data_IF_588246126681
#
_entry.id   IF_588246126681
#
_cell.length_a   1.000
_cell.length_b   1.000
_cell.length_c   1.000
_cell.angle_alpha   90.00
_cell.angle_beta   90.00
_cell.angle_gamma   90.00
#
_symmetry.space_group_name_H-M   'P 1'
#
loop_
_entity.id
_entity.type
_entity.pdbx_description
1 polymer ?
#
# COMPACT_ATOMS: atom_id res chain seq x y z
N UNK A 1 -21.04 -31.13 10.14
CA UNK A 1 -21.83 -30.57 10.35
C UNK A 1 -21.78 -29.44 10.10
N UNK A 2 -22.41 -29.00 9.25
CA UNK A 2 -22.78 -27.23 8.50
C UNK A 2 -23.36 -26.28 9.54
N UNK A 3 -22.92 -26.18 10.38
CA UNK A 3 -23.31 -25.46 11.68
C UNK A 3 -23.39 -23.47 11.11
N UNK A 4 -24.14 -23.30 10.98
CA UNK A 4 -24.53 -21.72 10.64
C UNK A 4 -23.77 -20.86 11.77
N UNK A 5 -23.12 -20.00 11.07
CA UNK A 5 -22.74 -18.82 11.95
C UNK A 5 -23.71 -18.03 12.59
N UNK A 6 -22.82 -18.36 13.62
CA UNK A 6 -23.61 -17.71 15.14
C UNK A 6 -23.04 -16.79 16.17
N UNK A 7 -23.42 -15.77 17.03
CA UNK A 7 -22.64 -15.82 18.39
C UNK A 7 -23.37 -15.68 19.58
N UNK A 8 -22.87 -16.36 20.44
CA UNK A 8 -23.71 -16.96 21.83
C UNK A 8 -22.82 -16.12 22.76
N UNK A 9 -23.76 -15.24 23.56
CA UNK A 9 -23.04 -15.01 24.89
C UNK A 9 -23.05 -16.36 25.99
N UNK A 10 -21.64 -16.50 26.50
CA UNK A 10 -21.50 -17.21 27.16
C UNK A 10 -21.09 -16.86 28.91
N UNK A 11 -22.42 -17.34 29.99
CA UNK A 11 -21.79 -16.49 31.45
C UNK A 11 -21.44 -17.80 32.07
N UNK A 12 -20.15 -17.26 32.37
CA UNK A 12 -19.05 -18.38 33.30
C UNK A 12 -19.87 -18.24 34.72
N UNK A 13 -20.27 -19.39 35.42
CA UNK A 13 -20.79 -19.55 36.72
C UNK A 13 -20.30 -19.37 37.56
N UNK A 14 -18.53 -19.25 37.18
CA UNK A 14 -17.03 -19.29 38.13
C UNK A 14 -16.70 -18.17 38.49
N UNK A 15 -16.61 -17.17 37.26
CA UNK A 15 -16.06 -15.82 37.51
C UNK A 15 -17.07 -15.16 36.56
N UNK A 16 -17.02 -13.72 37.21
CA UNK A 16 -18.03 -12.69 36.44
C UNK A 16 -17.49 -11.90 35.34
N UNK A 17 -17.58 -12.65 34.00
CA UNK A 17 -17.09 -13.02 33.26
C UNK A 17 -17.95 -13.28 31.87
N UNK A 18 -18.71 -12.68 31.21
CA UNK A 18 -19.31 -12.73 29.93
C UNK A 18 -18.34 -12.64 28.96
N UNK A 19 -18.31 -14.33 28.48
CA UNK A 19 -17.56 -14.20 27.03
C UNK A 19 -18.56 -14.67 26.10
N UNK A 20 -17.97 -13.77 24.56
CA UNK A 20 -18.23 -13.74 23.71
C UNK A 20 -17.79 -15.21 22.48
N UNK A 21 -18.33 -15.90 22.48
CA UNK A 21 -18.13 -16.89 21.70
C UNK A 21 -18.85 -16.96 20.11
N UNK A 22 -18.16 -17.15 18.92
CA UNK A 22 -18.88 -17.30 17.50
C UNK A 22 -18.47 -18.81 16.85
N UNK A 23 -20.02 -19.08 16.25
CA UNK A 23 -19.27 -20.36 15.39
C UNK A 23 -18.94 -20.03 14.41
N UNK A 24 -17.95 -20.17 13.26
CA UNK A 24 -17.58 -19.93 12.07
C UNK A 24 -17.11 -21.19 11.27
N UNK A 25 -17.40 -21.23 10.01
CA UNK A 25 -17.16 -22.40 9.13
C UNK A 25 -16.72 -23.79 10.24
N UNK A 26 -17.30 -24.53 11.09
CA UNK A 26 -16.95 -25.50 11.81
C UNK A 26 -15.83 -25.22 12.49
N UNK A 27 -15.63 -23.85 12.84
CA UNK A 27 -15.01 -23.59 13.87
C UNK A 27 -15.58 -22.89 14.77
N UNK A 28 -15.06 -23.03 16.43
CA UNK A 28 -15.07 -22.04 17.40
C UNK A 28 -14.39 -21.06 18.20
N UNK A 29 -14.72 -19.84 18.05
CA UNK A 29 -13.81 -18.35 18.42
C UNK A 29 -14.25 -17.95 19.42
N UNK A 30 -13.16 -17.89 20.46
CA UNK A 30 -13.57 -16.84 21.40
C UNK A 30 -13.20 -15.17 21.34
N UNK A 31 -14.25 -14.50 21.50
CA UNK A 31 -13.98 -12.95 21.17
C UNK A 31 -13.33 -12.20 22.53
N UNK A 32 -12.01 -12.02 22.09
CA UNK A 32 -11.30 -11.34 23.19
C UNK A 32 -11.69 -9.89 23.06
N UNK A 33 -11.43 -9.11 24.03
CA UNK A 33 -11.70 -7.70 23.66
C UNK A 33 -10.72 -6.78 22.78
N UNK A 34 -11.40 -5.47 22.38
CA UNK A 34 -10.38 -4.98 21.21
C UNK A 34 -9.44 -4.23 22.44
N UNK A 35 -8.16 -4.07 22.16
CA UNK A 35 -6.96 -3.33 22.82
C UNK A 35 -5.71 -3.24 21.72
N UNK A 36 -5.09 -2.70 21.81
CA UNK A 36 -4.01 -2.73 20.85
C UNK A 36 -3.24 -3.81 21.68
N UNK A 37 -2.54 -4.61 20.60
CA UNK A 37 -1.84 -5.89 21.30
C UNK A 37 -0.95 -6.22 21.82
N UNK A 38 -0.83 -6.70 22.86
CA UNK A 38 0.20 -6.92 23.81
C UNK A 38 1.57 -6.02 23.32
N UNK A 39 1.70 -6.78 22.53
CA UNK A 39 3.51 -6.72 21.82
C UNK A 39 3.42 -5.79 20.57
N UNK A 40 2.23 -4.26 20.28
CA UNK A 40 2.31 -3.75 19.66
C UNK A 40 3.09 -2.39 20.19
N UNK A 41 4.22 -1.81 19.33
CA UNK A 41 5.41 -1.04 19.72
C UNK A 41 5.24 0.09 18.80
N UNK A 42 4.07 1.02 18.46
CA UNK A 42 4.25 2.16 17.06
C UNK A 42 5.34 2.76 17.31
N UNK A 43 6.14 3.10 17.78
CA UNK A 43 7.36 4.04 18.17
C UNK A 43 8.68 3.09 16.92
N UNK A 44 8.30 1.92 16.84
CA UNK A 44 9.75 1.03 16.43
C UNK A 44 9.05 1.09 14.86
N UNK A 45 8.40 1.28 14.72
CA UNK A 45 7.46 1.00 12.83
C UNK A 45 7.63 2.70 12.43
N UNK A 46 7.46 3.53 13.79
CA UNK A 46 7.96 4.71 13.35
C UNK A 46 9.37 5.18 12.86
N UNK A 47 9.99 4.81 13.88
CA UNK A 47 11.33 4.80 13.86
C UNK A 47 12.12 4.31 12.25
N UNK A 48 11.92 3.11 12.12
CA UNK A 48 11.97 2.19 11.07
C UNK A 48 11.63 3.08 9.52
N UNK A 49 10.57 3.54 9.42
CA UNK A 49 9.98 4.06 8.13
C UNK A 49 10.55 5.64 8.21
N UNK A 50 11.06 5.99 9.43
CA UNK A 50 11.83 7.62 9.40
C UNK A 50 13.25 7.57 8.87
N UNK A 51 13.92 5.74 9.18
CA UNK A 51 15.19 5.48 9.17
C UNK A 51 15.46 5.48 7.24
N UNK A 52 14.19 4.77 6.66
CA UNK A 52 13.80 3.86 5.37
C UNK A 52 14.01 5.83 4.64
N UNK A 53 13.05 6.54 4.93
CA UNK A 53 12.82 8.01 4.84
C UNK A 53 14.09 8.95 4.23
N UNK A 54 14.51 8.66 5.16
CA UNK A 54 16.07 9.75 5.41
C UNK A 54 16.66 8.97 4.21
N UNK A 55 17.11 7.69 4.40
CA UNK A 55 18.03 6.55 3.88
C UNK A 55 17.44 7.10 2.10
N UNK A 56 16.53 6.85 1.76
CA UNK A 56 15.91 6.92 0.63
C UNK A 56 16.47 8.98 -0.41
N UNK A 57 16.29 9.73 0.94
CA UNK A 57 16.34 10.75 0.77
C UNK A 57 18.34 11.32 0.78
N UNK A 58 19.19 10.29 1.02
CA UNK A 58 20.19 10.59 1.09
C UNK A 58 20.51 10.32 -0.45
N UNK A 59 19.87 8.96 -1.06
CA UNK A 59 20.16 8.45 -2.19
C UNK A 59 19.42 9.55 -3.00
N UNK A 60 18.69 10.31 -2.85
CA UNK A 60 18.42 11.64 -4.22
C UNK A 60 19.17 12.66 -3.81
N UNK A 61 20.10 12.83 -2.88
CA UNK A 61 21.45 13.34 -3.11
C UNK A 61 22.19 13.25 -3.31
N UNK A 62 22.63 11.88 -3.67
CA UNK A 62 23.63 11.63 -4.15
C UNK A 62 23.70 11.39 -5.72
N UNK A 63 22.13 10.77 -6.26
CA UNK A 63 22.22 10.80 -7.67
C UNK A 63 22.03 12.05 -8.40
N UNK A 64 21.82 13.18 -7.29
CA UNK A 64 21.63 15.05 -7.44
C UNK A 64 20.49 15.19 -8.51
N UNK A 65 20.00 16.18 -7.72
CA UNK A 65 18.81 17.01 -8.17
C UNK A 65 18.87 17.09 -10.03
N UNK A 66 17.79 16.65 -10.47
CA UNK A 66 17.79 16.64 -12.43
C UNK A 66 17.75 14.82 -12.61
N UNK A 67 18.40 14.51 -11.39
CA UNK A 67 18.53 12.83 -11.65
C UNK A 67 17.79 11.75 -11.66
N UNK A 68 17.49 12.12 -10.85
CA UNK A 68 16.13 11.49 -10.06
C UNK A 68 14.45 12.02 -10.36
N UNK A 69 13.56 10.77 -11.05
CA UNK A 69 12.48 10.88 -11.71
C UNK A 69 11.28 10.86 -10.59
N UNK A 70 11.01 9.88 -9.92
CA UNK A 70 10.42 9.54 -8.81
C UNK A 70 11.13 8.24 -7.66
N UNK A 71 10.23 8.32 -6.72
CA UNK A 71 10.53 7.30 -5.31
C UNK A 71 9.47 6.83 -5.42
N UNK A 72 9.51 5.69 -4.50
CA UNK A 72 8.36 5.15 -3.74
C UNK A 72 8.82 4.18 -3.06
N UNK A 73 8.27 4.14 -1.38
CA UNK A 73 8.69 3.24 -0.55
C UNK A 73 10.35 3.28 0.14
N UNK A 74 11.04 2.32 -0.83
CA UNK A 74 12.09 1.61 -1.16
C UNK A 74 12.90 1.81 -2.30
N UNK A 75 12.55 2.48 -3.50
CA UNK A 75 12.79 2.18 -4.81
C UNK A 75 13.00 3.97 -5.46
N UNK A 76 14.03 3.94 -6.35
CA UNK A 76 14.23 5.70 -7.19
C UNK A 76 14.34 5.12 -8.45
N UNK A 77 13.46 6.21 -9.43
CA UNK A 77 13.80 5.80 -10.83
C UNK A 77 14.68 7.04 -10.85
N UNK A 78 15.69 6.83 -11.78
CA UNK A 78 16.74 7.79 -12.27
C UNK A 78 17.36 7.32 -14.01
N UNK A 79 17.72 8.46 -14.59
CA UNK A 79 18.39 8.26 -15.48
C UNK A 79 20.03 7.52 -15.24
N UNK A 80 20.73 7.63 -16.54
CA UNK A 80 22.08 7.36 -16.17
C UNK A 80 22.91 7.28 -15.58
N UNK A 81 23.15 8.92 -15.62
CA UNK A 81 24.01 9.96 -14.80
C UNK A 81 23.82 9.53 -13.16
N UNK A 82 22.17 9.78 -12.80
CA UNK A 82 22.16 9.50 -11.93
C UNK A 82 22.45 8.18 -11.02
N UNK A 83 22.24 6.81 -11.94
CA UNK A 83 22.74 5.75 -11.93
C UNK A 83 24.14 5.24 -11.23
N UNK A 84 24.97 6.25 -12.26
CA UNK A 84 26.48 6.11 -12.27
C UNK A 84 26.82 6.56 -10.98
N UNK A 85 26.23 7.66 -10.31
CA UNK A 85 26.68 8.11 -9.25
C UNK A 85 26.38 7.10 -7.87
N UNK A 86 25.54 6.16 -8.35
CA UNK A 86 24.79 5.63 -7.36
C UNK A 86 25.59 3.55 -7.37
N UNK A 87 26.28 3.90 -8.22
CA UNK A 87 27.34 2.53 -8.42
C UNK A 87 27.88 1.90 -7.60
N UNK A 88 28.23 2.23 -6.27
CA UNK A 88 28.87 1.68 -5.57
C UNK A 88 27.83 1.22 -4.42
N UNK A 89 26.61 1.81 -4.11
CA UNK A 89 25.58 1.05 -3.52
C UNK A 89 25.03 -0.05 -4.47
N UNK A 90 25.36 -0.35 -5.47
CA UNK A 90 24.92 -1.43 -6.34
C UNK A 90 25.34 -2.99 -5.76
N UNK A 91 25.11 -2.97 -4.66
CA UNK A 91 25.18 -4.45 -4.37
C UNK A 91 23.78 -5.32 -3.74
N UNK A 92 23.94 -5.87 -4.85
CA UNK A 92 22.01 -6.62 -5.29
C UNK A 92 22.23 -8.00 -4.32
N UNK A 93 23.52 -8.31 -3.41
CA UNK A 93 23.13 -9.75 -2.49
C UNK A 93 23.72 -9.43 -1.25
N UNK A 94 23.56 -8.09 -0.73
CA UNK A 94 23.83 -7.08 0.49
C UNK A 94 22.72 -6.95 0.92
N UNK A 95 22.63 -7.44 2.12
CA UNK A 95 21.57 -6.51 2.89
C UNK A 95 21.44 -5.32 2.77
N UNK A 96 20.31 -4.60 2.53
CA UNK A 96 20.81 -3.17 2.45
C UNK A 96 21.31 -2.46 1.37
N UNK A 97 22.15 -3.08 0.46
CA UNK A 97 22.36 -2.37 -0.86
C UNK A 97 21.47 -2.58 -2.04
N UNK A 98 21.53 -1.84 -2.83
CA UNK A 98 20.47 -1.14 -4.01
C UNK A 98 20.99 -2.57 -5.00
N UNK A 99 19.65 -2.88 -6.08
CA UNK A 99 19.46 -3.66 -6.84
C UNK A 99 18.89 -2.72 -8.23
N UNK A 100 19.53 -2.90 -9.41
CA UNK A 100 19.38 -2.58 -10.34
C UNK A 100 17.85 -3.32 -11.18
N UNK A 101 16.52 -3.01 -10.50
CA UNK A 101 15.13 -3.55 -10.73
C UNK A 101 15.05 -3.95 -11.84
N UNK A 102 15.13 -2.60 -12.80
CA UNK A 102 14.65 -2.78 -14.61
C UNK A 102 15.20 -1.83 -14.95
N UNK A 103 15.51 -2.00 -16.67
CA UNK A 103 16.07 -0.64 -17.71
C UNK A 103 15.08 -0.11 -18.14
N UNK A 104 14.82 0.65 -18.86
CA UNK A 104 14.14 1.59 -20.54
C UNK A 104 14.26 2.29 -20.37
N UNK A 105 14.35 2.44 -21.90
CA UNK A 105 14.47 4.19 -22.89
C UNK A 105 13.36 5.21 -22.37
N UNK A 106 12.21 4.99 -22.03
CA UNK A 106 11.48 6.35 -21.38
C UNK A 106 10.63 5.55 -20.23
N UNK A 107 9.99 6.98 -19.52
CA UNK A 107 9.13 6.66 -18.35
C UNK A 107 8.38 8.03 -18.54
N UNK A 108 6.79 7.58 -18.44
CA UNK A 108 5.78 8.32 -18.11
C UNK A 108 4.87 8.55 -16.37
N UNK A 109 5.25 9.71 -15.98
CA UNK A 109 4.70 9.28 -14.75
C UNK A 109 3.62 10.46 -14.55
N UNK A 110 2.50 10.56 -14.05
CA UNK A 110 1.07 10.76 -14.09
C UNK A 110 0.55 11.09 -12.53
N UNK A 111 1.48 10.23 -11.45
CA UNK A 111 0.58 10.24 -10.53
C UNK A 111 1.73 9.50 -9.54
N UNK A 112 1.31 9.11 -8.50
CA UNK A 112 1.51 8.03 -7.24
C UNK A 112 1.19 6.92 -7.62
N UNK A 113 2.12 6.26 -7.45
CA UNK A 113 1.74 4.79 -8.28
C UNK A 113 1.24 4.44 -9.91
N UNK A 114 1.03 5.16 -10.53
CA UNK A 114 0.80 5.67 -11.44
C UNK A 114 1.74 6.11 -12.95
N UNK A 115 2.59 5.36 -13.29
CA UNK A 115 3.23 5.47 -14.31
C UNK A 115 3.65 4.32 -15.12
N UNK A 116 3.70 4.37 -16.53
CA UNK A 116 4.43 3.99 -17.47
C UNK A 116 6.12 3.64 -17.49
N UNK A 117 6.74 2.34 -17.30
CA UNK A 117 8.05 2.23 -17.13
C UNK A 117 8.39 1.57 -18.59
N UNK A 118 8.94 1.62 -19.58
CA UNK A 118 9.04 0.97 -20.91
C UNK A 118 7.51 -0.47 -21.09
N UNK A 119 7.34 -1.06 -20.69
CA UNK A 119 6.70 -1.70 -21.20
C UNK A 119 6.08 -1.85 -19.83
N UNK A 120 6.06 -1.67 -18.52
CA UNK A 120 5.55 -2.06 -17.51
C UNK A 120 4.74 -1.25 -17.10
N UNK A 121 3.54 -1.02 -16.72
CA UNK A 121 2.60 -0.28 -16.47
C UNK A 121 2.52 -0.83 -14.64
N UNK A 122 1.68 0.16 -14.05
CA UNK A 122 1.73 0.45 -12.53
C UNK A 122 0.78 1.67 -12.72
N UNK A 123 -0.10 0.89 -12.01
CA UNK A 123 -1.50 1.80 -11.71
C UNK A 123 -2.19 1.71 -10.45
N UNK A 124 -2.25 2.45 -9.28
CA UNK A 124 -2.53 2.45 -7.89
C UNK A 124 -4.14 2.15 -8.20
N UNK A 125 -4.23 0.58 -7.15
CA UNK A 125 -5.68 0.42 -6.81
C UNK A 125 -7.05 -0.40 -8.16
N UNK A 126 -5.78 -0.35 -9.30
CA UNK A 126 -6.11 -1.32 -10.53
C UNK A 126 -5.23 -2.58 -11.10
N UNK A 127 -6.08 -3.88 -10.86
CA UNK A 127 -5.05 -4.90 -11.14
C UNK A 127 -5.03 -5.05 -12.51
N UNK A 128 -3.86 -5.78 -12.68
CA UNK A 128 -3.40 -5.84 -13.99
C UNK A 128 -4.50 -6.94 -15.12
N UNK A 129 -5.50 -7.81 -14.30
CA UNK A 129 -6.64 -8.38 -15.36
C UNK A 129 -7.64 -7.27 -15.16
N UNK A 130 -7.68 -6.31 -14.83
CA UNK A 130 -8.52 -5.20 -14.85
C UNK A 130 -9.33 -4.42 -16.52
N UNK A 131 -10.56 -4.88 -16.44
CA UNK A 131 -10.98 -4.71 -17.97
C UNK A 131 -10.96 -2.70 -18.01
N UNK A 132 -10.69 -1.96 -18.68
CA UNK A 132 -11.03 -0.85 -18.51
C UNK A 132 -12.33 -0.72 -19.54
N UNK A 133 -13.38 0.03 -18.83
CA UNK A 133 -15.13 -0.47 -19.85
C UNK A 133 -15.23 0.74 -20.18
N UNK A 134 -14.63 1.75 -19.85
CA UNK A 134 -14.36 3.20 -20.84
C UNK A 134 -13.25 4.38 -20.12
N UNK A 135 -12.77 4.60 -20.72
CA UNK A 135 -11.54 5.85 -20.48
C UNK A 135 -11.78 5.88 -18.84
N UNK A 136 -10.70 5.21 -18.67
CA UNK A 136 -9.99 6.27 -16.84
C UNK A 136 -11.33 5.17 -15.71
N UNK A 137 -12.14 4.33 -16.54
CA UNK A 137 -13.01 3.42 -15.85
C UNK A 137 -12.89 2.19 -15.60
N UNK A 138 -12.50 1.51 -15.09
CA UNK A 138 -12.27 -0.11 -14.59
C UNK A 138 -13.15 -1.08 -13.91
N UNK A 139 -13.29 -2.33 -14.47
CA UNK A 139 -14.02 -3.29 -13.72
C UNK A 139 -12.68 -4.43 -13.26
N UNK A 140 -12.82 -4.51 -12.24
CA UNK A 140 -11.94 -5.89 -11.88
C UNK A 140 -12.90 -6.57 -10.38
N UNK A 141 -12.43 -7.63 -10.32
CA UNK A 141 -12.73 -8.56 -9.05
C UNK A 141 -12.36 -8.15 -7.93
N UNK A 142 -13.33 -8.60 -6.79
CA UNK A 142 -13.42 -7.60 -5.16
C UNK A 142 -13.19 -8.84 -4.58
N UNK A 143 -11.97 -9.18 -4.34
CA UNK A 143 -12.19 -10.40 -2.83
C UNK A 143 -12.51 -10.14 -1.33
N UNK A 144 -13.63 -10.83 -1.15
CA UNK A 144 -13.93 -9.75 0.34
C UNK A 144 -12.62 -10.64 1.34
N UNK A 145 -12.79 -9.64 2.52
CA UNK A 145 -12.16 -9.61 3.50
C UNK A 145 -12.53 -10.77 4.32
N UNK A 146 -12.19 -11.18 5.54
CA UNK A 146 -12.68 -12.06 6.56
C UNK A 146 -13.48 -11.38 7.35
N UNK A 147 -13.17 -9.47 7.71
CA UNK A 147 -13.95 -9.05 8.25
C UNK A 147 -14.82 -8.30 7.52
N UNK A 148 -15.18 -8.84 6.02
CA UNK A 148 -16.06 -8.04 5.26
C UNK A 148 -17.06 -9.58 5.22
N UNK A 149 -16.98 -10.03 5.14
CA UNK A 149 -17.59 -11.53 5.06
C UNK A 149 -18.41 -11.86 6.48
N UNK A 150 -17.41 -11.44 7.65
CA UNK A 150 -18.49 -11.33 8.93
C UNK A 150 -19.34 -10.22 8.95
N UNK A 151 -19.30 -8.91 8.10
CA UNK A 151 -20.38 -8.02 8.12
C UNK A 151 -21.35 -8.02 7.01
N UNK A 152 -21.25 -8.90 6.08
CA UNK A 152 -22.59 -9.42 5.38
C UNK A 152 -23.17 -10.23 5.68
N UNK A 153 -23.40 -10.45 7.00
CA UNK A 153 -24.45 -12.04 7.78
C UNK A 153 -24.47 -12.99 6.57
N UNK A 154 -23.46 -13.52 5.30
CA UNK A 154 -23.35 -14.65 4.88
C UNK A 154 -21.84 -15.25 4.40
N UNK A 155 -21.34 -15.35 5.43
CA UNK A 155 -20.18 -15.94 6.19
C UNK A 155 -19.68 -17.31 5.07
N UNK A 156 -20.89 -17.86 5.15
CA UNK A 156 -20.91 -19.53 4.41
C UNK A 156 -20.96 -19.63 2.98
N UNK A 157 -20.82 -17.97 2.16
CA UNK A 157 -20.40 -17.70 0.99
C UNK A 157 -19.64 -17.25 0.60
N UNK A 158 -18.09 -17.47 -0.05
CA UNK A 158 -17.41 -16.83 -0.48
C UNK A 158 -17.69 -16.30 -2.02
N UNK A 159 -18.54 -15.14 -1.97
CA UNK A 159 -18.37 -14.71 -3.81
C UNK A 159 -17.67 -13.50 -3.90
N UNK A 160 -16.82 -14.07 -4.62
CA UNK A 160 -16.03 -13.11 -5.89
C UNK A 160 -16.82 -11.94 -6.20
N UNK A 161 -17.08 -10.69 -5.89
CA UNK A 161 -17.56 -9.45 -6.29
C UNK A 161 -17.01 -9.33 -7.54
N UNK A 162 -17.33 -8.01 -7.99
CA UNK A 162 -17.02 -7.03 -9.15
C UNK A 162 -16.99 -5.80 -8.37
N UNK A 163 -16.12 -4.88 -8.64
CA UNK A 163 -15.97 -3.26 -8.18
C UNK A 163 -15.70 -2.56 -9.72
N UNK A 164 -16.57 -1.55 -9.50
CA UNK A 164 -16.01 -0.53 -10.35
C UNK A 164 -14.96 0.58 -9.82
N UNK A 165 -13.85 0.52 -10.58
CA UNK A 165 -13.25 1.78 -10.36
C UNK A 165 -12.60 3.17 -11.06
N UNK A 166 -13.03 4.45 -10.92
CA UNK A 166 -12.57 5.39 -11.66
C UNK A 166 -11.58 5.85 -11.28
N UNK A 167 -10.81 6.19 -12.25
CA UNK A 167 -9.28 6.76 -12.32
C UNK A 167 -9.41 8.07 -12.74
N UNK A 168 -8.98 9.08 -11.42
CA UNK A 168 -8.89 10.63 -11.87
C UNK A 168 -6.99 10.52 -11.96
N UNK A 169 -6.79 11.20 -12.84
CA UNK A 169 -4.97 11.53 -12.89
C UNK A 169 -5.18 13.31 -12.49
N UNK A 170 -5.68 13.66 -11.26
CA UNK A 170 -4.94 14.95 -11.48
C UNK A 170 -4.57 15.06 -9.69
N UNK A 171 -3.21 15.39 -10.00
CA UNK A 171 -2.54 15.54 -8.66
C UNK A 171 -2.68 16.49 -7.50
N UNK A 172 -3.03 16.11 -6.34
CA UNK A 172 -3.61 17.17 -5.47
C UNK A 172 -2.76 17.39 -4.33
N UNK A 173 -1.31 16.66 -4.18
CA UNK A 173 -0.43 16.42 -3.60
C UNK A 173 0.50 17.67 -3.21
N UNK A 174 0.55 18.40 -3.69
CA UNK A 174 1.55 19.37 -4.17
C UNK A 174 1.04 20.18 -5.66
N UNK A 175 2.29 21.44 -5.95
CA UNK A 175 2.09 22.37 -6.83
C UNK A 175 2.69 21.46 -8.05
N UNK A 176 2.19 21.01 -9.45
CA UNK A 176 2.90 20.60 -10.55
C UNK A 176 3.35 21.99 -11.17
N UNK A 177 4.55 22.29 -11.15
CA UNK A 177 5.43 23.22 -12.32
C UNK A 177 5.32 22.87 -13.63
N UNK A 178 5.22 23.64 -14.55
CA UNK A 178 4.96 23.18 -16.31
C UNK A 178 6.19 22.36 -16.86
N UNK A 179 7.62 22.12 -16.04
CA UNK A 179 8.56 20.75 -16.30
C UNK A 179 7.95 19.35 -15.30
N UNK A 180 7.42 19.41 -14.58
CA UNK A 180 6.46 18.33 -14.13
C UNK A 180 7.21 18.09 -12.52
N UNK A 181 8.12 19.00 -11.86
CA UNK A 181 8.61 19.25 -10.83
C UNK A 181 7.23 19.19 -9.99
N UNK A 182 7.23 18.94 -8.83
CA UNK A 182 6.41 18.50 -7.55
C UNK A 182 6.92 19.56 -6.64
N UNK A 183 6.15 20.45 -6.36
CA UNK A 183 6.54 21.23 -5.09
C UNK A 183 5.32 20.71 -4.07
N UNK A 184 5.42 21.08 -2.45
CA UNK A 184 5.01 20.81 -1.22
C UNK A 184 4.37 21.95 -1.07
N UNK A 185 2.89 21.63 -0.59
CA UNK A 185 2.00 22.63 -0.04
C UNK A 185 2.87 23.51 1.13
N UNK A 186 3.09 24.51 0.96
CA UNK A 186 3.83 25.48 2.30
C UNK A 186 2.42 26.06 3.10
N UNK A 187 2.37 25.46 4.09
CA UNK A 187 1.56 26.39 4.76
C UNK A 187 2.06 27.65 5.38
N UNK A 188 1.43 29.41 4.87
CA UNK A 188 2.22 30.14 5.14
C UNK A 188 1.40 30.68 7.05
N UNK A 189 2.59 30.13 7.64
CA UNK A 189 1.58 30.75 8.96
C UNK A 189 1.84 32.49 9.45
N UNK A 190 0.58 32.48 9.23
CA UNK A 190 0.77 33.72 9.08
C UNK A 190 0.93 34.20 10.71
N UNK A 191 2.01 35.10 10.91
CA UNK A 191 2.59 35.66 11.95
C UNK A 191 1.88 36.65 12.68
#
# INVERSE_FOLDING_TARGET
SDERDREELVFNMGGRRVTKIRYLLGELFIMTGHGESFDSFPAIAAHVTAYARMYLWSLMQQAGYGNYFYCDTDSLIVNEDGLCKLDELITPNKLGGLKKENIAQSVSIRGLKDYTFGIKNVVKGIRKNAIEVSKGVFQQEQWPSFRGLLRSGEPDTYTVGTTTKHLNREYTKGEVSPDGVVTPFVFADSL
#
